data_IF_001584993898
#
_entry.id   IF_001584993898
#
_cell.length_a   1.000
_cell.length_b   1.000
_cell.length_c   1.000
_cell.angle_alpha   90.00
_cell.angle_beta   90.00
_cell.angle_gamma   90.00
#
_symmetry.space_group_name_H-M   'P 1'
#
loop_
_entity.id
_entity.type
_entity.pdbx_description
1 polymer ?
#
# COMPACT_ATOMS: atom_id res chain seq x y z
N UNK A 1 1.75 4.61 10.90
CA UNK A 1 1.61 2.76 11.16
C UNK A 1 2.80 2.76 10.80
N UNK A 2 2.87 2.06 11.27
CA UNK A 2 4.39 0.85 11.53
C UNK A 2 4.27 -0.60 10.87
N UNK A 3 5.40 -1.21 10.20
CA UNK A 3 4.78 -1.93 9.33
C UNK A 3 4.16 -3.12 9.90
N UNK A 4 4.68 -3.53 11.95
CA UNK A 4 4.39 -4.42 11.93
C UNK A 4 2.56 -4.41 12.66
N UNK A 5 1.90 -3.23 13.17
CA UNK A 5 0.16 -2.52 12.56
C UNK A 5 -0.09 -3.29 11.40
N UNK A 6 0.40 -2.40 10.66
CA UNK A 6 -0.06 -2.65 8.71
C UNK A 6 -0.41 -3.93 8.73
N UNK A 7 0.54 -4.64 8.86
CA UNK A 7 0.49 -6.35 8.84
C UNK A 7 -0.46 -7.25 9.85
N UNK A 8 -0.55 -6.47 10.59
CA UNK A 8 -1.96 -7.13 11.73
C UNK A 8 -3.08 -6.20 10.85
N UNK A 9 -2.89 -5.45 10.53
CA UNK A 9 -4.44 -4.75 10.24
C UNK A 9 -4.93 -5.62 8.50
N UNK A 10 -3.98 -5.61 7.73
CA UNK A 10 -4.20 -6.22 6.75
C UNK A 10 -4.35 -7.43 6.44
N UNK A 11 -3.56 -8.83 7.43
CA UNK A 11 -3.60 -9.59 7.10
C UNK A 11 -2.47 -10.28 6.16
N UNK A 12 -1.67 -8.79 5.88
CA UNK A 12 -0.91 -9.46 4.85
C UNK A 12 0.72 -9.29 5.54
N UNK A 13 1.41 -10.33 5.25
CA UNK A 13 2.78 -10.69 6.46
C UNK A 13 3.78 -9.73 6.15
N UNK A 14 4.64 -8.99 7.05
CA UNK A 14 5.33 -8.21 7.21
C UNK A 14 6.52 -8.29 6.30
N UNK A 15 6.89 -9.63 5.81
CA UNK A 15 7.97 -10.00 4.72
C UNK A 15 6.98 -9.51 3.45
N UNK A 16 5.82 -9.51 3.21
CA UNK A 16 4.83 -9.58 1.79
C UNK A 16 4.97 -8.13 1.21
N UNK A 17 4.74 -7.28 3.08
CA UNK A 17 5.00 -5.36 2.81
C UNK A 17 6.57 -4.99 2.30
N UNK A 18 7.26 -5.70 2.95
CA UNK A 18 8.22 -5.17 2.68
C UNK A 18 8.67 -5.73 0.95
N UNK A 19 8.51 -6.65 0.77
CA UNK A 19 8.77 -7.24 -1.00
C UNK A 19 8.14 -6.10 -1.79
N UNK A 20 6.68 -5.51 -1.56
CA UNK A 20 6.00 -4.73 -2.27
C UNK A 20 7.01 -3.04 -2.36
N UNK A 21 7.15 -2.86 -1.11
CA UNK A 21 7.76 -1.89 -0.63
C UNK A 21 9.05 -1.65 -2.01
N UNK A 22 10.18 -2.65 -1.67
CA UNK A 22 11.39 -3.11 -2.32
C UNK A 22 10.85 -3.13 -4.26
N UNK A 23 9.64 -3.86 -4.54
CA UNK A 23 9.43 -3.52 -6.00
C UNK A 23 8.63 -2.29 -6.71
N UNK A 24 8.41 -1.41 -5.42
CA UNK A 24 7.49 0.22 -5.35
C UNK A 24 6.35 0.12 -5.68
N UNK A 25 5.81 -1.16 -5.34
CA UNK A 25 3.98 -1.55 -5.47
C UNK A 25 3.06 -0.53 -4.18
N UNK A 26 3.95 -0.95 -3.27
CA UNK A 26 3.41 0.23 -1.82
C UNK A 26 4.86 0.56 -1.22
N UNK A 27 4.38 1.51 -1.53
CA UNK A 27 5.98 2.56 -0.80
C UNK A 27 5.61 3.46 0.52
N UNK A 28 6.63 3.57 1.64
CA UNK A 28 5.91 4.08 3.07
C UNK A 28 5.82 5.44 2.36
N UNK A 29 4.82 6.06 3.20
CA UNK A 29 4.52 7.98 2.87
C UNK A 29 5.27 8.69 3.53
N UNK A 30 6.27 7.73 4.78
CA UNK A 30 6.97 8.98 5.47
C UNK A 30 8.51 7.80 6.15
N UNK A 31 9.53 8.69 6.29
CA UNK A 31 10.10 7.88 7.22
C UNK A 31 10.18 8.25 8.70
N UNK A 32 10.12 7.93 9.45
CA UNK A 32 11.30 8.74 11.30
C UNK A 32 12.23 9.04 11.22
N UNK A 33 12.40 9.83 12.18
CA UNK A 33 13.83 10.54 12.13
C UNK A 33 14.98 9.48 12.65
N UNK A 34 14.75 8.74 12.67
CA UNK A 34 14.96 7.38 13.88
C UNK A 34 15.32 6.05 12.33
N UNK A 35 14.83 6.88 10.99
CA UNK A 35 15.07 6.13 9.66
C UNK A 35 14.10 4.96 9.52
N UNK A 36 12.94 4.25 10.38
CA UNK A 36 11.78 3.46 10.27
C UNK A 36 10.96 3.79 9.17
N UNK A 37 10.32 2.92 8.53
CA UNK A 37 8.89 3.01 7.47
C UNK A 37 7.88 3.77 8.32
N UNK A 38 7.16 4.36 7.47
CA UNK A 38 5.41 4.84 7.89
C UNK A 38 4.94 4.92 6.80
N UNK A 39 3.84 4.03 7.60
CA UNK A 39 2.99 4.23 6.31
C UNK A 39 1.85 4.86 6.89
N UNK A 40 0.77 5.31 5.78
CA UNK A 40 -0.31 6.37 6.29
C UNK A 40 -1.29 5.43 5.65
N UNK A 41 -2.97 6.10 6.33
CA UNK A 41 -3.81 5.75 5.83
C UNK A 41 -4.24 5.54 4.22
N UNK A 42 -3.73 6.18 3.30
CA UNK A 42 -3.50 6.05 1.77
C UNK A 42 -2.32 4.87 1.06
N UNK A 43 -0.87 4.86 1.88
CA UNK A 43 -0.86 3.41 2.03
C UNK A 43 -1.29 2.24 2.25
N UNK A 44 -2.53 1.81 3.08
CA UNK A 44 -3.20 0.88 3.66
C UNK A 44 -4.66 0.97 2.41
N UNK A 45 -5.06 2.09 2.30
CA UNK A 45 -5.59 1.84 0.87
C UNK A 45 -5.18 1.30 -0.09
N UNK A 46 -3.68 1.39 -0.61
CA UNK A 46 -3.29 1.12 -1.27
C UNK A 46 -3.08 -0.54 -1.69
N UNK A 47 -2.15 -1.03 -0.22
CA UNK A 47 -2.50 -2.45 -0.15
C UNK A 47 -3.89 -2.92 -0.25
N UNK A 48 -5.10 -2.11 0.17
CA UNK A 48 -6.13 -2.40 0.21
C UNK A 48 -6.98 -3.38 -1.34
N UNK A 49 -6.41 -2.19 -2.82
CA UNK A 49 -6.50 -2.54 -3.80
C UNK A 49 -5.51 -3.69 -4.38
N UNK A 50 -4.38 -3.46 -3.94
CA UNK A 50 -3.22 -4.36 -4.31
C UNK A 50 -3.75 -5.81 -4.17
N UNK A 51 -4.24 -6.26 -2.57
CA UNK A 51 -4.64 -7.39 -2.32
C UNK A 51 -5.89 -8.01 -3.00
N UNK A 52 -7.04 -6.74 -3.35
CA UNK A 52 -8.26 -6.87 -3.86
C UNK A 52 -7.97 -7.45 -5.35
N UNK A 53 -6.56 -6.96 -6.01
CA UNK A 53 -6.72 -7.41 -7.30
C UNK A 53 -6.18 -8.94 -7.74
N UNK A 54 -5.25 -8.77 -6.36
CA UNK A 54 -4.17 -10.37 -6.45
C UNK A 54 -5.76 -11.22 -5.77
N UNK A 55 -6.77 -11.15 -5.31
CA UNK A 55 -7.59 -11.94 -5.29
C UNK A 55 -8.61 -12.25 -6.68
N UNK A 56 -7.99 -11.96 -7.51
CA UNK A 56 -8.91 -11.79 -8.91
C UNK A 56 -8.09 -12.43 -9.77
N UNK A 57 -6.62 -13.22 -9.27
CA UNK A 57 -5.85 -13.48 -10.10
C UNK A 57 -4.82 -13.32 -10.51
N UNK A 58 -4.11 -11.68 -10.78
CA UNK A 58 -4.15 -10.98 -11.12
C UNK A 58 -2.18 -11.28 -10.85
N UNK A 59 -1.36 -11.15 -11.40
CA UNK A 59 0.47 -10.96 -11.18
C UNK A 59 0.63 -9.56 -10.85
N UNK A 60 1.67 -9.44 -10.08
CA UNK A 60 2.03 -8.10 -9.15
C UNK A 60 2.20 -7.47 -10.22
N UNK A 61 2.97 -7.90 -11.66
CA UNK A 61 3.21 -7.08 -13.02
C UNK A 61 1.95 -6.18 -13.25
N UNK A 62 0.29 -7.11 -13.35
CA UNK A 62 -0.80 -6.56 -13.91
C UNK A 62 -0.90 -5.82 -12.81
N UNK A 63 -1.69 -6.19 -11.77
CA UNK A 63 -1.38 -4.98 -9.98
C UNK A 63 -1.21 -3.82 -10.45
N UNK A 64 0.39 -3.75 -10.89
CA UNK A 64 0.61 -2.31 -10.88
C UNK A 64 0.30 -1.49 -12.05
N UNK A 65 0.11 -2.67 -13.24
CA UNK A 65 -0.42 -1.87 -14.43
C UNK A 65 -1.31 -1.29 -14.53
N UNK A 66 -3.00 -2.16 -13.91
CA UNK A 66 -4.31 -1.58 -13.51
C UNK A 66 -4.18 -0.53 -12.30
N UNK A 67 -3.36 -0.31 -11.25
CA UNK A 67 -3.29 0.68 -10.41
C UNK A 67 -2.34 1.78 -10.77
N UNK A 68 -1.68 1.95 -12.23
CA UNK A 68 -1.15 3.05 -12.52
C UNK A 68 -2.11 3.91 -13.65
N UNK A 69 -2.87 3.09 -14.30
CA UNK A 69 -4.20 3.59 -15.43
C UNK A 69 -4.63 4.28 -14.16
N UNK A 70 -5.43 3.72 -13.29
CA UNK A 70 -5.83 4.63 -11.88
C UNK A 70 -5.20 6.23 -11.71
N UNK A 71 -5.86 6.68 -12.13
CA UNK A 71 -5.04 7.87 -11.50
C UNK A 71 -5.47 8.75 -10.17
N UNK A 72 -4.56 9.34 -9.22
CA UNK A 72 -5.45 9.37 -7.64
C UNK A 72 -6.37 9.78 -7.86
N UNK A 73 -7.73 9.09 -7.68
CA UNK A 73 -8.78 9.71 -6.95
C UNK A 73 -8.81 11.34 -6.51
N UNK A 74 -9.08 12.34 -6.74
CA UNK A 74 -8.67 13.22 -5.61
C UNK A 74 -9.64 13.21 -4.30
N UNK A 75 -9.32 12.96 -3.29
CA UNK A 75 -9.66 12.78 -1.87
C UNK A 75 -10.40 14.08 -1.83
N UNK A 76 -11.48 13.32 -2.22
CA UNK A 76 -12.41 14.97 -1.99
C UNK A 76 -12.64 14.96 -0.36
N UNK A 77 -11.70 16.51 0.19
CA UNK A 77 -12.24 16.46 1.44
C UNK A 77 -13.24 16.41 1.90
N UNK A 78 -14.07 16.12 2.54
CA UNK A 78 -15.26 16.15 3.41
C UNK A 78 -14.91 17.76 4.41
N UNK A 79 -14.81 18.39 3.46
CA UNK A 79 -14.82 19.95 4.56
C UNK A 79 -16.78 19.92 5.08
N UNK A 80 -16.25 19.68 6.42
CA UNK A 80 -17.81 20.27 7.04
C UNK A 80 -17.29 21.24 8.05
#
# INVERSE_FOLDING_TARGET
MRISELANRSGVSARMLRHYDRIGLISPSARTEAGYREYSQADAWRLFQVESLRSLGLGLAEVREALSQQAPAPMRSLTR
#
